data_IF_153254676960
#
_entry.id   IF_153254676960
#
_cell.length_a   1.000
_cell.length_b   1.000
_cell.length_c   1.000
_cell.angle_alpha   90.00
_cell.angle_beta   90.00
_cell.angle_gamma   90.00
#
_symmetry.space_group_name_H-M   'P 1'
#
loop_
_entity.id
_entity.type
_entity.pdbx_description
1 polymer ?
#
# COMPACT_ATOMS: atom_id res chain seq x y z
N UNK A 1 30.27 24.69 -92.73
CA UNK A 1 29.23 25.29 -92.28
C UNK A 1 28.53 23.96 -91.74
N UNK A 2 28.09 24.53 -90.07
CA UNK A 2 27.15 23.79 -89.04
C UNK A 2 25.94 23.51 -89.44
N UNK A 3 25.30 22.24 -89.02
CA UNK A 3 24.42 21.49 -88.56
C UNK A 3 23.93 19.99 -89.18
N UNK A 4 23.21 18.87 -87.78
CA UNK A 4 22.94 19.02 -87.12
C UNK A 4 23.08 17.65 -86.32
N UNK A 5 22.67 17.34 -85.18
CA UNK A 5 22.61 16.03 -84.07
C UNK A 5 21.16 15.64 -84.02
N UNK A 6 20.76 14.63 -83.86
CA UNK A 6 19.96 13.79 -82.88
C UNK A 6 20.53 12.76 -81.93
N UNK A 7 20.55 12.84 -80.59
CA UNK A 7 20.45 11.98 -79.54
C UNK A 7 18.38 11.89 -79.63
N UNK A 8 18.12 10.61 -79.48
CA UNK A 8 17.55 10.22 -78.24
C UNK A 8 17.29 8.35 -78.29
N UNK A 9 18.24 7.77 -77.87
CA UNK A 9 17.79 6.34 -76.97
C UNK A 9 17.10 6.36 -75.58
N UNK A 10 15.99 6.43 -75.93
CA UNK A 10 14.78 6.08 -75.18
C UNK A 10 15.06 4.93 -74.20
N UNK A 11 15.36 5.54 -72.63
CA UNK A 11 15.47 4.01 -71.69
C UNK A 11 14.19 4.71 -70.57
N UNK A 12 12.90 3.29 -71.72
CA UNK A 12 12.38 3.29 -70.30
C UNK A 12 12.27 2.93 -69.11
N UNK A 13 12.48 3.33 -68.37
CA UNK A 13 12.72 2.65 -66.70
C UNK A 13 11.14 2.63 -66.59
N UNK A 14 10.91 1.23 -66.53
CA UNK A 14 9.94 0.17 -65.42
C UNK A 14 9.96 0.23 -64.44
N UNK A 15 9.29 1.28 -63.76
CA UNK A 15 8.99 1.81 -62.59
C UNK A 15 7.74 0.58 -62.19
N UNK A 16 8.39 -0.58 -61.43
CA UNK A 16 7.16 -1.45 -60.55
C UNK A 16 6.58 -0.75 -59.61
N UNK A 17 5.80 -0.67 -59.88
CA UNK A 17 4.74 -0.31 -58.09
C UNK A 17 5.54 -1.09 -57.04
N UNK A 18 6.05 -0.33 -56.28
CA UNK A 18 5.97 -0.74 -54.70
C UNK A 18 4.97 -1.01 -53.84
N UNK A 19 3.79 -1.90 -54.01
CA UNK A 19 3.11 -2.11 -53.12
C UNK A 19 3.48 -1.90 -51.59
N UNK A 20 2.75 -1.18 -51.15
CA UNK A 20 3.43 -0.71 -50.11
C UNK A 20 2.17 -1.69 -49.13
N UNK A 21 3.68 -2.42 -47.97
CA UNK A 21 3.28 -3.67 -47.54
C UNK A 21 1.80 -3.10 -46.41
N UNK A 22 0.58 -4.02 -46.41
CA UNK A 22 -0.45 -3.39 -45.85
C UNK A 22 -0.09 -2.98 -44.54
N UNK A 23 0.11 -1.72 -44.27
CA UNK A 23 0.05 -1.18 -42.59
C UNK A 23 -1.04 -1.67 -41.89
N UNK A 24 -1.26 -2.79 -41.24
CA UNK A 24 -2.43 -3.34 -40.74
C UNK A 24 -3.04 -2.29 -39.68
N UNK A 25 -3.61 -1.29 -40.28
CA UNK A 25 -4.35 -0.06 -39.56
C UNK A 25 -5.05 -0.53 -37.77
N UNK A 26 -4.55 -0.48 -37.21
CA UNK A 26 -5.00 -0.57 -35.59
C UNK A 26 -6.45 0.41 -35.53
N UNK A 27 -7.59 -0.17 -34.95
CA UNK A 27 -8.62 0.84 -34.47
C UNK A 27 -8.53 0.58 -32.85
N UNK A 28 -8.69 2.05 -32.56
CA UNK A 28 -8.48 2.00 -31.10
C UNK A 28 -9.00 0.73 -30.26
N UNK A 29 -10.28 0.60 -30.74
CA UNK A 29 -11.11 -0.33 -30.20
C UNK A 29 -10.52 -1.77 -29.82
N UNK A 30 -9.74 -1.87 -31.38
CA UNK A 30 -9.19 -3.52 -31.43
C UNK A 30 -7.98 -3.39 -30.67
N UNK A 31 -7.14 -2.41 -30.08
CA UNK A 31 -5.76 -2.06 -29.47
C UNK A 31 -6.23 -2.36 -27.89
N UNK A 32 -7.45 -1.47 -27.56
CA UNK A 32 -7.93 -2.00 -26.39
C UNK A 32 -8.33 -2.90 -25.86
N UNK A 33 -9.01 -3.63 -26.77
CA UNK A 33 -9.82 -5.09 -26.29
C UNK A 33 -8.52 -5.92 -26.08
N UNK A 34 -7.34 -5.85 -26.78
CA UNK A 34 -6.41 -6.43 -26.77
C UNK A 34 -5.55 -6.70 -24.95
N UNK A 35 -5.96 -5.42 -24.41
CA UNK A 35 -5.66 -5.50 -22.89
C UNK A 35 -6.89 -5.71 -21.81
N UNK A 36 -8.08 -6.73 -22.41
CA UNK A 36 -9.32 -6.47 -21.54
C UNK A 36 -9.48 -7.56 -20.58
N UNK A 37 -8.21 -8.35 -20.61
CA UNK A 37 -7.74 -9.41 -19.70
C UNK A 37 -6.99 -9.26 -18.73
N UNK A 38 -6.00 -7.55 -18.87
CA UNK A 38 -5.85 -7.41 -17.62
C UNK A 38 -6.41 -6.09 -16.96
N UNK A 39 -6.13 -6.23 -15.13
CA UNK A 39 -7.45 -5.35 -14.40
C UNK A 39 -6.46 -3.99 -14.71
N UNK A 40 -8.04 -3.25 -14.36
CA UNK A 40 -8.07 -1.39 -14.84
C UNK A 40 -7.14 -0.87 -13.55
N UNK A 41 -6.83 0.00 -13.92
CA UNK A 41 -5.72 1.06 -13.03
C UNK A 41 -6.36 1.22 -11.94
N UNK A 42 -7.43 1.48 -11.78
CA UNK A 42 -8.41 1.54 -10.19
C UNK A 42 -8.37 0.15 -9.42
N UNK A 43 -8.66 -1.06 -10.02
CA UNK A 43 -8.56 -2.41 -9.14
C UNK A 43 -7.02 -2.41 -9.04
N UNK A 44 -6.05 -2.18 -9.77
CA UNK A 44 -4.45 -1.55 -9.59
C UNK A 44 -4.41 -0.98 -7.97
N UNK A 45 -4.53 0.08 -7.99
CA UNK A 45 -5.15 1.37 -7.28
C UNK A 45 -5.41 0.46 -5.80
N UNK A 46 -6.75 0.02 -6.08
CA UNK A 46 -7.53 -0.74 -4.62
C UNK A 46 -6.66 -1.89 -4.00
N UNK A 47 -5.73 -2.67 -4.91
CA UNK A 47 -5.25 -3.61 -4.25
C UNK A 47 -4.16 -3.24 -3.98
N UNK A 48 -3.17 -1.94 -4.12
CA UNK A 48 -2.17 -1.32 -3.79
C UNK A 48 -2.90 -0.50 -1.89
N UNK A 49 -4.05 -0.09 -1.89
CA UNK A 49 -4.59 0.04 -0.56
C UNK A 49 -4.91 -0.36 0.42
N UNK A 50 -5.50 -2.01 0.09
CA UNK A 50 -5.39 -2.93 0.30
C UNK A 50 -4.23 -3.34 0.84
N UNK A 51 -3.18 -3.61 0.40
CA UNK A 51 -2.03 -4.57 0.68
C UNK A 51 -0.98 -3.56 1.86
N UNK A 52 -1.11 -2.39 1.60
CA UNK A 52 -0.81 -1.41 2.10
C UNK A 52 -1.45 -0.87 3.99
N UNK A 53 -3.00 -1.62 3.88
CA UNK A 53 -3.72 -1.48 5.05
C UNK A 53 -4.08 -0.15 5.49
N UNK A 54 -4.12 0.63 4.47
CA UNK A 54 -4.30 2.12 4.45
C UNK A 54 -5.31 2.92 3.90
N UNK A 55 -6.77 2.32 4.49
CA UNK A 55 -8.02 2.50 3.66
C UNK A 55 -8.45 3.87 4.42
N UNK A 56 -8.65 4.72 3.23
CA UNK A 56 -9.51 5.75 3.87
C UNK A 56 -10.68 6.06 4.75
N UNK A 57 -10.85 5.01 5.36
CA UNK A 57 -12.41 4.92 6.26
C UNK A 57 -11.33 4.44 7.82
N UNK A 58 -10.50 3.76 7.54
CA UNK A 58 -9.89 2.96 8.95
C UNK A 58 -8.87 4.71 9.17
N UNK A 59 -8.56 5.55 8.18
CA UNK A 59 -7.61 6.78 8.77
C UNK A 59 -8.94 8.18 9.56
N UNK A 60 -9.89 7.49 8.51
CA UNK A 60 -11.38 8.63 9.34
C UNK A 60 -11.29 8.10 10.51
N UNK A 61 -11.27 6.85 10.65
CA UNK A 61 -11.92 6.47 12.28
C UNK A 61 -10.43 6.83 13.34
N UNK A 62 -9.23 6.61 13.12
CA UNK A 62 -7.94 7.01 13.52
C UNK A 62 -7.90 8.01 13.98
N UNK A 63 -8.50 9.16 12.60
CA UNK A 63 -8.42 10.81 13.00
C UNK A 63 -9.61 10.89 14.05
N UNK A 64 -10.68 10.27 14.26
CA UNK A 64 -11.74 10.79 15.22
C UNK A 64 -11.69 10.07 16.17
N UNK A 65 -11.01 8.99 16.66
CA UNK A 65 -10.46 8.32 17.96
C UNK A 65 -9.08 9.19 18.25
N UNK A 66 -8.05 9.80 17.85
CA UNK A 66 -6.84 10.47 18.05
C UNK A 66 -7.95 11.94 18.91
N UNK A 67 -9.11 12.46 18.19
CA UNK A 67 -9.47 13.58 18.23
C UNK A 67 -9.82 13.63 19.99
N UNK A 68 -10.68 12.08 19.98
CA UNK A 68 -11.36 11.96 21.47
C UNK A 68 -10.46 11.80 22.21
N UNK A 69 -9.60 11.00 22.01
CA UNK A 69 -8.21 10.65 23.09
C UNK A 69 -8.23 11.94 24.16
N UNK A 70 -8.62 13.19 23.43
CA UNK A 70 -8.10 14.12 24.38
C UNK A 70 -9.11 14.68 25.61
N UNK A 71 -10.19 13.89 25.19
CA UNK A 71 -11.71 14.34 26.48
C UNK A 71 -11.34 12.70 27.49
N UNK A 72 -10.60 11.71 26.93
CA UNK A 72 -10.73 10.62 27.88
C UNK A 72 -9.60 10.65 28.87
N UNK A 73 -10.04 10.84 30.27
CA UNK A 73 -9.34 10.44 31.50
C UNK A 73 -8.63 9.24 31.68
N UNK A 74 -7.36 9.29 31.45
CA UNK A 74 -6.35 8.28 32.30
C UNK A 74 -6.76 7.53 34.13
N UNK A 75 -6.97 6.85 33.96
CA UNK A 75 -7.58 6.50 35.60
C UNK A 75 -6.69 5.20 35.82
N UNK A 76 -5.97 5.43 36.65
CA UNK A 76 -5.11 4.30 37.62
C UNK A 76 -5.82 4.38 39.36
N UNK A 77 -5.28 3.11 39.57
CA UNK A 77 -5.83 2.49 40.66
C UNK A 77 -4.66 1.98 41.91
N UNK A 78 -4.29 2.27 42.63
CA UNK A 78 -3.11 1.83 43.73
C UNK A 78 -4.08 0.88 44.70
N UNK A 79 -3.48 -0.37 45.06
CA UNK A 79 -4.14 -0.86 46.42
C UNK A 79 -2.97 -0.91 47.11
N UNK A 80 -2.68 -0.23 48.29
CA UNK A 80 -1.92 -0.72 49.67
C UNK A 80 -2.53 -1.23 50.75
N UNK A 81 -1.23 -2.29 51.48
CA UNK A 81 -1.24 -2.25 52.93
C UNK A 81 0.04 -2.15 53.33
N UNK A 82 -0.21 -1.38 54.58
CA UNK A 82 1.09 -0.89 55.12
C UNK A 82 0.89 -1.07 56.35
N UNK A 83 1.42 -2.36 57.15
CA UNK A 83 1.59 -2.66 58.34
C UNK A 83 2.54 -2.29 58.86
N UNK A 84 2.75 -1.24 60.20
CA UNK A 84 3.45 -0.92 61.13
C UNK A 84 3.81 -1.18 62.28
N UNK A 85 4.68 -1.74 62.99
CA UNK A 85 4.67 -2.20 63.97
C UNK A 85 6.17 -1.11 64.99
N UNK A 86 5.82 -0.36 65.33
CA UNK A 86 7.02 0.45 66.30
C UNK A 86 6.71 0.13 67.69
N UNK A 87 7.84 -0.32 68.07
CA UNK A 87 8.28 -0.17 69.75
C UNK A 87 8.42 0.97 70.56
N UNK A 88 7.58 0.99 71.25
CA UNK A 88 8.15 2.70 71.85
C UNK A 88 8.71 1.76 72.87
N UNK A 89 9.55 2.77 74.06
CA UNK A 89 9.74 2.82 74.95
C UNK A 89 9.41 3.76 75.89
N UNK A 90 8.28 3.49 76.87
CA UNK A 90 7.65 4.44 77.62
C UNK A 90 8.79 4.16 78.96
N UNK A 91 8.94 5.69 79.02
CA UNK A 91 9.46 5.99 80.60
C UNK A 91 8.59 6.69 81.09
N UNK A 92 8.53 5.63 82.38
CA UNK A 92 7.35 6.42 83.00
C UNK A 92 7.80 7.19 84.31
N UNK A 93 7.13 8.36 83.62
CA UNK A 93 8.32 9.68 84.17
C UNK A 93 7.77 9.67 85.76
N UNK A 94 7.07 9.02 86.62
CA UNK A 94 6.93 8.65 87.77
C UNK A 94 7.99 7.71 88.60
N UNK A 95 8.35 6.84 87.67
CA UNK A 95 9.28 5.45 88.45
C UNK A 95 10.71 5.64 88.12
N UNK A 96 11.68 6.59 87.38
CA UNK A 96 12.71 6.36 86.84
C UNK A 96 13.62 6.57 87.96
N UNK A 97 13.61 6.72 89.07
CA UNK A 97 14.70 6.41 90.39
C UNK A 97 15.07 5.07 90.50
N UNK A 98 14.08 4.16 90.17
CA UNK A 98 13.94 3.11 91.10
C UNK A 98 13.78 1.69 89.81
N UNK A 99 14.79 1.95 89.06
CA UNK A 99 15.48 0.94 87.98
C UNK A 99 14.93 -0.36 87.65
N UNK A 100 13.11 -0.17 87.68
CA UNK A 100 12.49 -1.14 87.08
C UNK A 100 12.23 -1.52 85.52
N UNK A 101 12.27 -2.62 85.36
CA UNK A 101 12.56 -2.78 84.01
C UNK A 101 11.81 -2.11 82.69
N UNK A 102 12.02 -0.85 81.91
CA UNK A 102 11.03 -0.16 80.75
C UNK A 102 9.86 -1.19 80.33
N UNK A 103 8.89 -0.69 80.19
CA UNK A 103 7.89 -1.58 79.84
C UNK A 103 7.86 -1.27 77.98
N UNK A 104 7.97 -2.35 77.23
CA UNK A 104 7.93 -2.52 76.03
C UNK A 104 6.92 -2.24 75.32
N UNK A 105 5.79 -1.32 74.97
CA UNK A 105 4.62 -1.49 74.13
C UNK A 105 5.14 -1.19 72.63
N UNK A 106 4.36 -2.65 72.17
CA UNK A 106 3.79 -2.98 70.21
C UNK A 106 2.87 -2.01 70.13
N UNK A 107 3.07 -1.05 69.42
CA UNK A 107 1.62 -0.60 68.30
C UNK A 107 1.77 -1.02 67.60
N UNK A 108 0.71 -1.43 67.23
CA UNK A 108 0.77 -2.42 65.69
C UNK A 108 -0.38 -1.63 64.95
N UNK A 109 0.11 -0.82 63.99
CA UNK A 109 -1.00 -0.29 62.84
C UNK A 109 -0.98 -1.10 61.67
N UNK A 110 -2.03 -1.58 61.53
CA UNK A 110 -2.65 -2.15 60.32
C UNK A 110 -3.59 -1.29 59.16
N UNK A 111 -3.20 -0.86 58.25
CA UNK A 111 -3.82 0.29 57.12
C UNK A 111 -3.74 -0.41 55.89
N UNK A 112 -4.96 -0.49 55.30
CA UNK A 112 -5.36 -0.91 53.96
C UNK A 112 -6.08 0.62 53.11
N UNK A 113 -5.05 0.97 52.55
CA UNK A 113 -5.29 1.95 51.48
C UNK A 113 -5.41 1.76 50.14
N UNK A 114 -6.87 2.50 49.53
CA UNK A 114 -7.20 2.15 48.23
C UNK A 114 -6.99 3.98 47.82
N UNK A 115 -6.49 4.10 47.11
CA UNK A 115 -5.94 5.35 46.05
C UNK A 115 -7.31 4.97 44.02
N UNK A 116 -7.58 5.82 44.29
CA UNK A 116 -8.13 6.12 42.66
C UNK A 116 -7.91 7.63 42.18
N UNK A 117 -6.87 7.73 40.86
CA UNK A 117 -6.65 8.48 40.58
C UNK A 117 -7.32 9.08 38.95
N UNK A 118 -7.93 9.84 38.46
CA UNK A 118 -7.92 10.38 37.40
C UNK A 118 -7.42 11.60 36.43
N UNK A 119 -6.72 11.60 35.44
CA UNK A 119 -5.64 12.64 35.27
C UNK A 119 -6.22 12.87 34.20
N UNK A 120 -6.63 14.52 33.63
CA UNK A 120 -6.92 14.59 32.01
C UNK A 120 -5.80 15.58 31.48
N UNK A 121 -5.56 15.46 29.95
CA UNK A 121 -4.66 16.11 29.31
C UNK A 121 -5.02 17.13 28.49
N UNK A 122 -5.53 18.11 29.44
CA UNK A 122 -5.74 19.13 28.23
C UNK A 122 -5.16 19.91 27.02
N UNK A 123 -4.17 20.18 27.55
CA UNK A 123 -3.11 20.36 26.21
C UNK A 123 -3.35 19.69 24.87
N UNK A 124 -3.72 18.06 24.96
CA UNK A 124 -3.78 17.56 23.96
C UNK A 124 -5.19 18.14 23.08
N UNK A 125 -6.05 19.02 23.68
CA UNK A 125 -7.57 19.44 23.52
C UNK A 125 -6.75 20.66 22.39
N UNK A 126 -6.31 21.43 22.83
CA UNK A 126 -5.44 22.30 21.78
C UNK A 126 -4.22 21.89 20.87
N UNK A 127 -3.38 21.26 20.90
CA UNK A 127 -2.45 20.31 20.23
C UNK A 127 -2.42 19.02 20.04
N UNK A 128 -2.87 17.82 19.76
CA UNK A 128 -2.69 16.20 19.83
C UNK A 128 -1.69 15.66 18.03
N UNK A 129 -0.44 15.63 18.37
CA UNK A 129 0.82 15.09 17.58
C UNK A 129 -0.27 13.94 16.87
N UNK A 130 -0.97 13.02 17.56
CA UNK A 130 -1.49 11.86 17.19
C UNK A 130 -2.15 12.29 15.68
N UNK A 131 -2.80 13.28 15.59
CA UNK A 131 -3.93 13.88 14.31
C UNK A 131 -2.72 13.93 13.02
N UNK A 132 -1.65 14.38 13.19
CA UNK A 132 -0.82 14.74 12.63
C UNK A 132 -0.36 13.63 12.16
N UNK A 133 0.21 12.64 13.05
CA UNK A 133 0.34 11.22 12.62
C UNK A 133 -0.44 10.48 11.91
N UNK A 134 -1.53 10.52 12.08
CA UNK A 134 -2.72 10.23 11.38
C UNK A 134 -2.46 10.67 9.44
N UNK A 135 -2.64 12.26 9.58
CA UNK A 135 -2.10 13.31 8.39
C UNK A 135 -1.26 12.54 7.64
N UNK A 136 0.10 11.79 7.99
CA UNK A 136 1.22 11.85 7.74
C UNK A 136 0.71 10.52 6.28
N UNK A 137 0.12 9.41 7.00
CA UNK A 137 -0.43 8.42 6.44
C UNK A 137 -1.64 8.64 5.21
N UNK A 138 -1.93 9.75 5.42
CA UNK A 138 -2.56 10.13 3.54
C UNK A 138 -1.12 10.76 2.59
N UNK A 139 -0.37 11.08 3.19
CA UNK A 139 0.55 11.65 2.24
C UNK A 139 0.75 10.16 1.74
N UNK A 140 1.45 9.54 2.56
CA UNK A 140 2.26 7.76 1.95
C UNK A 140 1.21 7.06 0.56
N UNK A 141 -0.52 7.90 1.23
CA UNK A 141 -1.82 6.62 0.45
C UNK A 141 -1.55 7.61 -0.71
N UNK A 142 -1.61 8.84 -0.92
CA UNK A 142 -1.71 9.36 -2.17
C UNK A 142 -0.04 9.16 -2.83
N UNK A 143 1.15 9.25 -2.36
CA UNK A 143 2.25 8.62 -3.20
C UNK A 143 2.25 7.31 -3.50
N UNK A 144 1.42 6.43 -3.08
CA UNK A 144 1.11 4.89 -3.46
C UNK A 144 0.57 5.21 -4.10
N UNK A 145 -0.51 5.87 -4.61
CA UNK A 145 -1.96 5.76 -5.68
C UNK A 145 -1.42 6.41 -6.45
N UNK A 146 -0.34 7.76 -6.36
CA UNK A 146 0.15 7.90 -7.65
C UNK A 146 1.32 7.26 -8.48
N UNK A 147 2.50 6.77 -7.88
CA UNK A 147 3.31 5.30 -7.94
C UNK A 147 2.86 4.64 -9.11
N UNK A 148 1.70 3.79 -8.06
CA UNK A 148 0.91 2.89 -8.96
C UNK A 148 0.44 3.21 -9.90
N UNK A 149 -0.11 3.99 -10.17
CA UNK A 149 -0.61 5.07 -11.28
C UNK A 149 0.03 5.35 -12.88
N UNK A 150 1.78 5.66 -12.59
CA UNK A 150 2.78 5.87 -13.47
C UNK A 150 3.37 4.73 -13.70
N UNK A 151 3.32 3.68 -12.69
CA UNK A 151 4.06 2.48 -13.39
C UNK A 151 2.99 1.91 -14.30
N UNK A 152 1.88 1.66 -13.67
CA UNK A 152 0.85 1.02 -14.67
C UNK A 152 0.62 1.69 -15.87
N UNK A 153 0.67 2.98 -15.69
CA UNK A 153 0.73 3.97 -17.29
C UNK A 153 1.99 3.63 -18.23
N UNK A 154 3.30 3.58 -17.63
CA UNK A 154 4.63 3.35 -18.51
C UNK A 154 4.08 2.33 -19.03
N UNK A 155 4.20 1.08 -18.15
CA UNK A 155 4.01 -0.51 -18.79
C UNK A 155 2.62 -0.49 -20.03
N UNK A 156 1.70 0.42 -19.75
CA UNK A 156 0.48 0.33 -20.93
C UNK A 156 1.43 0.63 -21.89
N UNK A 157 1.93 1.95 -21.89
CA UNK A 157 2.37 2.27 -23.41
C UNK A 157 3.41 1.87 -23.80
N UNK A 158 4.35 0.98 -22.99
CA UNK A 158 5.42 0.32 -23.91
C UNK A 158 5.35 -0.63 -24.54
N UNK A 159 3.90 -1.28 -23.59
CA UNK A 159 2.85 -2.60 -24.48
C UNK A 159 2.41 -2.10 -25.27
N UNK A 160 1.78 -1.05 -26.05
CA UNK A 160 1.26 -0.61 -26.72
C UNK A 160 2.17 0.00 -28.12
N UNK A 161 3.32 0.59 -27.84
CA UNK A 161 3.89 0.72 -28.32
C UNK A 161 5.06 -0.87 -29.26
N UNK A 162 5.09 -1.85 -28.58
CA UNK A 162 5.54 -2.82 -28.96
C UNK A 162 4.51 -3.47 -29.86
N UNK A 163 2.98 -3.15 -30.00
CA UNK A 163 2.20 -3.92 -30.40
C UNK A 163 1.98 -3.02 -32.08
N UNK A 164 2.11 -1.22 -31.82
CA UNK A 164 2.08 -0.61 -33.05
C UNK A 164 3.65 -0.35 -33.73
N UNK A 165 4.44 -0.63 -33.31
CA UNK A 165 5.94 -0.20 -33.39
C UNK A 165 6.77 -1.75 -33.17
N UNK A 166 6.44 -2.63 -33.80
CA UNK A 166 7.35 -3.60 -32.87
C UNK A 166 9.02 -3.60 -33.36
N UNK A 167 9.50 -3.96 -33.07
CA UNK A 167 11.19 -3.83 -33.04
C UNK A 167 11.93 -4.50 -34.26
N UNK A 168 12.08 -4.22 -34.65
CA UNK A 168 13.01 -5.53 -36.10
C UNK A 168 14.24 -6.09 -35.09
N UNK A 169 14.81 -5.54 -34.97
CA UNK A 169 15.89 -5.91 -33.90
C UNK A 169 15.49 -6.57 -32.38
N UNK A 170 16.34 -8.30 -32.33
CA UNK A 170 15.72 -8.76 -31.24
C UNK A 170 16.47 -8.70 -29.89
N UNK A 171 17.70 -8.00 -29.53
CA UNK A 171 17.62 -6.93 -28.83
C UNK A 171 17.11 -6.48 -27.77
N UNK A 172 16.77 -5.38 -28.51
CA UNK A 172 15.54 -4.19 -28.04
C UNK A 172 14.26 -5.11 -28.20
N UNK A 173 13.57 -5.81 -28.10
CA UNK A 173 12.80 -6.58 -28.46
C UNK A 173 12.64 -7.18 -27.38
N UNK A 174 13.92 -8.20 -27.10
CA UNK A 174 13.85 -8.64 -25.59
C UNK A 174 13.67 -7.88 -24.40
N UNK A 175 14.71 -6.94 -24.34
CA UNK A 175 14.83 -5.58 -23.86
C UNK A 175 13.98 -4.87 -23.41
N UNK A 176 12.78 -4.73 -24.53
CA UNK A 176 11.70 -3.75 -23.75
C UNK A 176 10.47 -5.14 -23.34
N UNK A 177 10.60 -6.38 -23.63
CA UNK A 177 9.51 -7.42 -22.81
C UNK A 177 10.15 -7.34 -21.31
N UNK A 178 11.46 -7.49 -21.07
CA UNK A 178 12.18 -7.74 -19.68
C UNK A 178 11.50 -6.33 -18.74
N UNK A 179 11.80 -5.17 -19.66
CA UNK A 179 11.22 -3.89 -19.01
C UNK A 179 9.40 -3.85 -18.86
N UNK A 180 8.83 -4.54 -19.43
CA UNK A 180 7.28 -4.98 -19.01
C UNK A 180 7.06 -6.09 -18.05
N UNK A 181 8.25 -6.49 -17.53
CA UNK A 181 8.41 -7.90 -16.59
C UNK A 181 9.06 -7.05 -15.10
N UNK A 182 9.65 -6.22 -15.20
CA UNK A 182 10.25 -5.33 -14.11
C UNK A 182 9.32 -4.41 -13.83
N UNK A 183 8.74 -3.70 -14.39
CA UNK A 183 7.44 -3.09 -14.17
C UNK A 183 6.54 -3.48 -14.05
N UNK A 184 5.80 -4.95 -14.53
CA UNK A 184 4.98 -5.87 -13.77
C UNK A 184 5.44 -6.21 -12.32
N UNK A 185 6.95 -6.24 -11.95
CA UNK A 185 7.07 -6.76 -10.76
C UNK A 185 7.14 -5.90 -9.80
N UNK A 186 7.33 -4.48 -10.11
CA UNK A 186 7.36 -3.65 -9.18
C UNK A 186 5.91 -3.16 -9.19
N UNK A 187 4.53 -2.92 -9.71
CA UNK A 187 3.20 -3.12 -9.52
C UNK A 187 3.23 -4.31 -8.59
N UNK A 188 3.41 -5.43 -8.34
CA UNK A 188 3.50 -6.87 -7.62
C UNK A 188 3.54 -6.26 -6.39
N UNK A 189 5.08 -5.87 -6.16
CA UNK A 189 5.66 -5.77 -5.00
C UNK A 189 4.99 -4.72 -4.50
N UNK A 190 4.23 -3.75 -4.71
CA UNK A 190 3.30 -2.49 -4.19
C UNK A 190 1.88 -3.23 -4.02
N UNK A 191 1.51 -4.25 -4.64
CA UNK A 191 -0.47 -4.82 -4.60
C UNK A 191 -0.11 -6.22 -4.03
N UNK A 192 0.85 -7.05 -3.32
CA UNK A 192 0.89 -8.18 -3.20
C UNK A 192 0.45 -9.20 -4.12
N UNK A 193 1.35 -8.47 -5.22
CA UNK A 193 1.37 -9.74 -6.66
C UNK A 193 0.19 -9.43 -7.18
N UNK A 194 -0.80 -8.92 -7.00
CA UNK A 194 -2.45 -8.21 -7.63
C UNK A 194 -2.45 -8.73 -9.27
N UNK A 195 -1.17 -8.22 -9.66
CA UNK A 195 -1.56 -8.26 -11.41
C UNK A 195 -0.80 -9.40 -11.90
N UNK A 196 -0.16 -10.28 -11.21
CA UNK A 196 0.35 -11.13 -11.72
C UNK A 196 -0.44 -12.31 -11.37
N UNK A 197 -1.27 -12.38 -10.24
CA UNK A 197 -2.42 -13.27 -10.16
C UNK A 197 -3.61 -13.24 -11.08
N UNK A 198 -4.01 -11.25 -11.21
CA UNK A 198 -5.19 -11.26 -11.95
C UNK A 198 -5.08 -11.69 -13.36
N UNK A 199 -3.67 -11.73 -14.24
CA UNK A 199 -3.57 -12.18 -15.53
C UNK A 199 -3.68 -13.68 -15.52
N UNK A 200 -2.87 -14.44 -14.86
CA UNK A 200 -2.99 -16.28 -14.53
C UNK A 200 -4.59 -16.24 -14.50
N UNK A 201 -5.46 -15.68 -13.32
CA UNK A 201 -6.63 -15.96 -13.22
C UNK A 201 -7.70 -15.56 -14.94
N UNK A 202 -7.34 -14.66 -15.86
CA UNK A 202 -8.11 -14.23 -16.75
C UNK A 202 -7.35 -15.45 -17.84
N UNK A 203 -6.49 -15.65 -17.96
CA UNK A 203 -5.44 -16.90 -18.88
C UNK A 203 -6.37 -18.40 -18.40
N UNK A 204 -6.51 -18.88 -16.97
CA UNK A 204 -7.54 -19.94 -16.73
C UNK A 204 -8.90 -19.86 -16.46
N UNK A 205 -9.61 -18.60 -17.28
CA UNK A 205 -11.14 -18.59 -17.11
C UNK A 205 -10.96 -19.03 -18.73
N UNK A 206 -10.49 -18.36 -19.79
CA UNK A 206 -10.34 -18.52 -20.97
C UNK A 206 -10.12 -19.67 -21.67
N UNK A 207 -9.51 -20.69 -21.21
CA UNK A 207 -9.12 -22.35 -21.25
C UNK A 207 -10.19 -22.90 -20.67
N UNK A 208 -10.29 -22.86 -19.78
CA UNK A 208 -12.07 -23.52 -19.19
C UNK A 208 -13.20 -23.15 -19.96
N UNK A 209 -13.60 -22.21 -20.54
CA UNK A 209 -14.19 -21.77 -21.30
C UNK A 209 -14.00 -22.74 -22.71
N UNK A 210 -13.01 -22.08 -23.18
CA UNK A 210 -12.43 -23.16 -24.58
C UNK A 210 -12.85 -24.48 -24.35
N UNK A 211 -12.70 -24.97 -23.37
CA UNK A 211 -12.93 -26.62 -22.63
C UNK A 211 -14.00 -27.37 -22.78
N UNK A 212 -14.91 -26.30 -22.49
CA UNK A 212 -16.42 -26.24 -22.09
C UNK A 212 -16.79 -26.46 -23.56
N UNK A 213 -16.70 -25.48 -24.76
CA UNK A 213 -17.45 -25.03 -25.97
C UNK A 213 -16.46 -26.68 -27.18
N UNK A 214 -15.68 -26.99 -26.65
CA UNK A 214 -15.01 -27.97 -27.40
C UNK A 214 -16.14 -29.68 -27.70
N UNK A 215 -16.17 -29.26 -26.01
CA UNK A 215 -16.86 -30.68 -25.14
C UNK A 215 -18.02 -30.79 -25.87
N UNK A 216 -19.12 -29.89 -25.95
CA UNK A 216 -20.16 -29.44 -26.36
C UNK A 216 -20.10 -29.48 -27.37
N UNK A 217 -19.37 -29.42 -28.49
CA UNK A 217 -19.38 -29.53 -29.77
C UNK A 217 -19.23 -31.34 -30.69
N UNK A 218 -18.43 -31.67 -29.36
CA UNK A 218 -18.25 -33.27 -29.43
C UNK A 218 -19.51 -34.08 -29.41
N UNK A 219 -20.31 -33.82 -28.21
CA UNK A 219 -21.71 -34.62 -27.86
C UNK A 219 -23.26 -34.41 -29.05
N UNK A 220 -22.81 -33.32 -29.63
CA UNK A 220 -23.75 -32.89 -30.84
C UNK A 220 -23.17 -33.62 -32.19
#
# INVERSE_FOLDING_TARGET
MIRAIPYLALLMATLLPVTPAEARQWTEKALLARFAHEPSVQKVQEAAVRYYQVHPDHIRGLRRNAKLKALVPTISGEFSNRVTSVKRLMDDGIYQALGVPKENERVNGDSIGFRVQASWSLDRLVFNAEVLDVQSLIGILDGVVREVTTIYYIRRRLQIDMILRPPTDLATRISQRIRIEELTGLLDAMTGSYMSKSIKKAKGKTLRTAAHTIRQRATN
#
